data_IF_430246827662
#
_entry.id   IF_430246827662
#
_cell.length_a   1.000
_cell.length_b   1.000
_cell.length_c   1.000
_cell.angle_alpha   90.00
_cell.angle_beta   90.00
_cell.angle_gamma   90.00
#
_symmetry.space_group_name_H-M   'P 1'
#
loop_
_entity.id
_entity.type
_entity.pdbx_description
1 polymer ?
#
# COMPACT_ATOMS: atom_id res chain seq x y z
N UNK A 1 -27.70 -53.84 -38.77
CA UNK A 1 -27.64 -53.33 -37.49
C UNK A 1 -27.03 -51.84 -37.19
N UNK A 2 -28.07 -51.31 -37.36
CA UNK A 2 -27.56 -49.51 -37.36
C UNK A 2 -27.68 -49.27 -35.77
N UNK A 3 -25.91 -48.91 -35.17
CA UNK A 3 -26.42 -48.38 -33.90
C UNK A 3 -26.23 -46.77 -33.83
N UNK A 4 -27.40 -46.10 -33.42
CA UNK A 4 -27.82 -44.36 -33.39
C UNK A 4 -26.51 -43.75 -32.46
N UNK A 5 -25.60 -42.91 -32.83
CA UNK A 5 -25.08 -42.42 -32.20
C UNK A 5 -25.89 -41.28 -31.44
N UNK A 6 -25.85 -41.10 -30.14
CA UNK A 6 -26.33 -40.12 -29.33
C UNK A 6 -25.51 -38.74 -29.10
N UNK A 7 -26.34 -37.89 -29.60
CA UNK A 7 -25.95 -36.36 -29.66
C UNK A 7 -25.44 -36.08 -28.24
N UNK A 8 -23.84 -35.36 -28.28
CA UNK A 8 -23.31 -34.55 -27.19
C UNK A 8 -23.49 -33.44 -26.80
N UNK A 9 -23.90 -33.55 -25.16
CA UNK A 9 -24.12 -32.28 -25.05
C UNK A 9 -23.10 -30.96 -25.22
N UNK A 10 -23.51 -29.93 -25.80
CA UNK A 10 -23.07 -28.86 -26.30
C UNK A 10 -22.66 -28.14 -25.43
N UNK A 11 -21.24 -27.50 -25.67
CA UNK A 11 -20.47 -26.32 -24.49
C UNK A 11 -21.28 -25.35 -24.45
N UNK A 12 -20.89 -24.55 -23.36
CA UNK A 12 -21.72 -23.33 -23.16
C UNK A 12 -20.90 -22.17 -24.34
N UNK A 13 -22.11 -21.98 -25.18
CA UNK A 13 -21.19 -20.92 -25.96
C UNK A 13 -21.39 -19.22 -25.24
N UNK A 14 -19.90 -19.20 -24.97
CA UNK A 14 -19.52 -17.94 -24.41
C UNK A 14 -20.75 -16.79 -24.81
N UNK A 15 -21.14 -15.82 -24.42
CA UNK A 15 -21.64 -14.82 -25.08
C UNK A 15 -20.69 -13.95 -26.09
N UNK A 16 -21.03 -13.24 -26.82
CA UNK A 16 -20.54 -13.05 -28.11
C UNK A 16 -20.69 -11.47 -27.81
N UNK A 17 -19.83 -11.04 -27.03
CA UNK A 17 -19.85 -9.18 -26.83
C UNK A 17 -19.70 -8.65 -28.26
N UNK A 18 -20.87 -7.91 -28.18
CA UNK A 18 -20.39 -6.56 -29.14
C UNK A 18 -19.50 -5.91 -29.19
N UNK A 19 -18.68 -5.55 -30.96
CA UNK A 19 -17.55 -4.30 -31.11
C UNK A 19 -17.95 -3.51 -29.95
N UNK A 20 -19.30 -2.78 -29.57
CA UNK A 20 -19.53 -1.74 -29.13
C UNK A 20 -19.44 -1.68 -27.47
N UNK A 21 -19.85 -3.02 -27.12
CA UNK A 21 -19.36 -3.12 -25.37
C UNK A 21 -18.03 -3.59 -25.31
N UNK A 22 -16.94 -4.22 -26.52
CA UNK A 22 -15.54 -4.13 -26.08
C UNK A 22 -14.80 -2.84 -25.77
N UNK A 23 -15.28 -2.07 -26.99
CA UNK A 23 -14.91 -0.55 -27.11
C UNK A 23 -14.94 0.43 -26.28
N UNK A 24 -16.35 -0.25 -25.14
CA UNK A 24 -16.74 0.48 -24.35
C UNK A 24 -15.73 0.40 -22.97
N UNK A 25 -15.51 -1.25 -22.88
CA UNK A 25 -14.72 -1.43 -21.78
C UNK A 25 -13.19 -1.24 -21.89
N UNK A 26 -12.75 -0.79 -23.36
CA UNK A 26 -11.22 -0.40 -23.28
C UNK A 26 -11.23 0.70 -23.02
N UNK A 27 -12.55 1.46 -23.88
CA UNK A 27 -11.99 3.49 -23.14
C UNK A 27 -12.59 3.57 -21.46
N UNK A 28 -13.39 2.84 -21.25
CA UNK A 28 -13.08 2.55 -19.99
C UNK A 28 -11.58 2.14 -18.73
N UNK A 29 -11.21 0.98 -19.44
CA UNK A 29 -9.84 0.68 -19.10
C UNK A 29 -9.13 1.63 -19.33
N UNK A 30 -8.75 2.14 -20.78
CA UNK A 30 -7.61 3.16 -20.97
C UNK A 30 -8.04 4.52 -20.30
N UNK A 31 -9.21 5.22 -19.79
CA UNK A 31 -9.47 6.48 -19.24
C UNK A 31 -8.38 7.02 -17.98
N UNK A 32 -8.03 5.89 -17.04
CA UNK A 32 -7.40 6.44 -16.20
C UNK A 32 -5.68 6.38 -16.81
N UNK A 33 -5.13 5.45 -17.39
CA UNK A 33 -3.89 5.30 -17.86
C UNK A 33 -3.51 7.09 -18.68
N UNK A 34 -4.67 7.28 -19.52
CA UNK A 34 -4.91 8.41 -20.29
C UNK A 34 -5.01 9.70 -19.06
N UNK A 35 -5.88 9.68 -18.34
CA UNK A 35 -5.76 11.06 -17.38
C UNK A 35 -4.59 11.09 -16.60
N UNK A 36 -3.88 9.77 -16.55
CA UNK A 36 -2.55 9.98 -15.65
C UNK A 36 -1.40 10.74 -16.98
N UNK A 37 -1.33 10.19 -18.25
CA UNK A 37 -0.72 10.58 -18.75
C UNK A 37 -0.79 12.36 -18.99
N UNK A 38 -2.30 12.54 -19.28
CA UNK A 38 -2.58 13.88 -19.38
C UNK A 38 -1.84 14.76 -17.84
N UNK A 39 -2.19 14.53 -16.67
CA UNK A 39 -2.15 15.37 -15.79
C UNK A 39 -0.38 15.36 -15.52
N UNK A 40 0.06 14.09 -16.18
CA UNK A 40 1.65 14.29 -16.19
C UNK A 40 2.34 15.11 -17.41
N UNK A 41 1.70 15.56 -18.50
CA UNK A 41 1.67 16.65 -19.56
C UNK A 41 1.67 17.95 -19.07
N UNK A 42 0.71 18.21 -18.15
CA UNK A 42 0.31 18.93 -17.60
C UNK A 42 1.48 19.83 -16.89
N UNK A 43 1.55 18.76 -15.75
CA UNK A 43 2.52 18.98 -14.46
C UNK A 43 3.70 19.35 -15.36
N UNK A 44 4.25 18.67 -16.38
CA UNK A 44 5.97 19.17 -16.70
C UNK A 44 5.97 20.48 -17.14
N UNK A 45 4.63 20.60 -18.39
CA UNK A 45 4.25 21.57 -19.34
C UNK A 45 4.44 22.66 -18.42
N UNK A 46 3.52 22.88 -17.28
CA UNK A 46 3.49 24.01 -16.32
C UNK A 46 4.99 24.63 -15.35
N UNK A 47 5.46 23.26 -15.14
CA UNK A 47 6.72 23.50 -14.35
C UNK A 47 7.84 24.31 -15.23
N UNK A 48 8.05 23.36 -16.16
CA UNK A 48 8.53 23.89 -17.60
C UNK A 48 8.75 25.64 -18.09
N UNK A 49 7.50 26.07 -18.02
CA UNK A 49 6.42 27.28 -18.25
C UNK A 49 7.48 28.02 -17.08
N UNK A 50 6.51 27.81 -15.91
CA UNK A 50 7.46 28.84 -14.83
C UNK A 50 8.49 28.48 -14.77
N UNK A 51 9.56 27.84 -14.59
CA UNK A 51 10.70 27.87 -14.83
C UNK A 51 11.58 28.74 -15.91
N UNK A 52 11.00 28.15 -17.07
CA UNK A 52 11.41 29.44 -18.46
C UNK A 52 11.18 30.83 -18.15
N UNK A 53 9.84 31.09 -17.51
CA UNK A 53 9.29 32.37 -16.73
C UNK A 53 10.15 33.33 -16.44
N UNK A 54 11.00 32.42 -15.07
CA UNK A 54 11.78 32.48 -14.05
C UNK A 54 12.93 32.84 -14.61
N UNK A 55 13.14 32.21 -15.65
CA UNK A 55 14.54 32.68 -15.98
C UNK A 55 15.83 31.52 -15.49
N UNK A 56 15.44 30.73 -15.37
CA UNK A 56 16.06 30.02 -14.33
C UNK A 56 17.26 28.75 -15.73
N UNK A 57 18.50 29.14 -15.19
CA UNK A 57 19.29 28.16 -16.17
C UNK A 57 19.32 27.06 -16.83
N UNK A 58 18.75 26.41 -15.82
CA UNK A 58 17.99 24.67 -15.67
C UNK A 58 16.84 24.10 -15.64
N UNK A 59 16.34 24.87 -16.34
CA UNK A 59 14.76 24.88 -16.33
C UNK A 59 13.96 23.18 -16.35
N UNK A 60 15.16 22.37 -17.30
CA UNK A 60 14.29 21.17 -17.63
C UNK A 60 14.40 19.94 -16.49
N UNK A 61 15.22 20.84 -14.76
CA UNK A 61 14.98 20.54 -13.86
C UNK A 61 14.05 20.33 -12.87
N UNK A 62 13.10 21.53 -13.14
CA UNK A 62 11.88 21.88 -12.97
C UNK A 62 11.14 20.02 -13.77
N UNK A 63 10.74 20.27 -15.04
CA UNK A 63 10.22 19.76 -15.91
C UNK A 63 10.54 17.82 -15.20
N UNK A 64 11.54 17.76 -15.27
CA UNK A 64 12.00 16.40 -14.82
C UNK A 64 11.69 16.06 -13.21
N UNK A 65 11.58 17.22 -12.57
CA UNK A 65 11.04 16.83 -10.71
C UNK A 65 9.83 16.38 -11.44
N UNK A 66 8.59 17.46 -11.88
CA UNK A 66 7.46 17.73 -11.73
C UNK A 66 7.18 16.01 -12.37
N UNK A 67 7.51 15.23 -13.52
CA UNK A 67 7.84 13.97 -14.15
C UNK A 67 7.46 13.09 -12.75
N UNK A 68 9.37 13.17 -12.03
CA UNK A 68 9.58 12.16 -11.81
C UNK A 68 8.65 12.11 -10.10
N UNK A 69 7.98 13.51 -9.52
CA UNK A 69 7.03 13.39 -8.39
C UNK A 69 5.71 13.40 -8.50
N UNK A 70 4.95 13.49 -9.75
CA UNK A 70 3.84 13.29 -10.72
C UNK A 70 3.40 11.56 -10.79
N UNK A 71 2.68 11.00 -9.61
CA UNK A 71 2.20 10.08 -9.28
C UNK A 71 0.31 9.90 -9.56
N UNK A 72 0.05 8.17 -9.93
CA UNK A 72 -1.92 8.52 -10.04
C UNK A 72 -2.57 8.89 -8.96
N UNK A 73 -1.95 8.71 -7.85
CA UNK A 73 -2.68 9.46 -6.81
C UNK A 73 -2.25 11.03 -6.08
N UNK A 74 -3.00 12.04 -5.74
CA UNK A 74 -2.60 13.16 -5.33
C UNK A 74 -1.57 12.86 -4.09
N UNK A 75 -1.52 12.06 -2.70
CA UNK A 75 -1.43 11.51 -1.64
C UNK A 75 0.04 11.18 -1.95
N UNK A 76 0.42 10.32 -2.97
CA UNK A 76 1.55 9.13 -3.06
C UNK A 76 2.55 10.74 -3.88
N UNK A 77 1.79 11.46 -4.66
CA UNK A 77 2.48 12.47 -5.74
C UNK A 77 3.42 13.64 -4.12
N UNK A 78 2.08 13.79 -3.32
CA UNK A 78 2.80 15.18 -2.00
C UNK A 78 3.09 14.33 -1.37
N UNK A 79 3.34 13.25 -0.80
CA UNK A 79 4.81 12.58 0.11
C UNK A 79 5.95 11.85 -0.88
N UNK A 80 6.22 11.54 -1.87
CA UNK A 80 7.39 11.53 -2.67
C UNK A 80 7.89 13.29 -3.04
N UNK A 81 7.03 14.43 -3.34
CA UNK A 81 7.40 15.55 -3.73
C UNK A 81 8.03 15.96 -1.88
N UNK A 82 7.66 16.08 -1.10
CA UNK A 82 8.38 16.15 0.78
C UNK A 82 9.16 15.72 0.74
N UNK A 83 9.43 14.02 0.45
CA UNK A 83 10.62 13.45 0.81
C UNK A 83 11.70 13.86 -0.27
N UNK A 84 11.46 14.32 -1.55
CA UNK A 84 12.40 14.84 -2.68
C UNK A 84 13.02 16.22 -2.39
N UNK A 85 12.05 16.95 -1.75
CA UNK A 85 12.51 18.44 -1.29
C UNK A 85 13.89 17.88 0.13
N UNK A 86 13.12 17.54 0.86
CA UNK A 86 14.20 17.41 2.27
C UNK A 86 15.62 16.37 1.42
N UNK A 87 15.10 15.42 0.39
CA UNK A 87 16.78 14.63 0.45
C UNK A 87 17.62 16.00 -1.09
N UNK A 88 16.44 16.37 -1.60
CA UNK A 88 17.54 17.84 -2.16
C UNK A 88 18.29 18.61 -1.43
N UNK A 89 17.46 19.17 -0.19
CA UNK A 89 17.84 20.19 0.54
C UNK A 89 19.26 19.49 1.40
N UNK A 90 19.10 17.98 2.03
CA UNK A 90 19.79 18.01 2.76
C UNK A 90 21.43 17.23 1.64
N UNK A 91 21.12 16.89 0.50
CA UNK A 91 22.21 16.81 -0.38
C UNK A 91 23.23 17.92 -0.43
N UNK A 92 22.25 18.96 -0.78
CA UNK A 92 22.33 20.79 -1.31
C UNK A 92 23.40 21.08 -0.30
N UNK A 93 22.93 20.67 1.49
CA UNK A 93 23.93 21.26 2.55
C UNK A 93 25.14 20.87 2.55
N UNK A 94 24.83 19.06 2.49
CA UNK A 94 26.21 18.38 2.68
C UNK A 94 27.46 18.68 1.26
N UNK A 95 26.76 19.02 0.17
CA UNK A 95 28.15 19.35 -0.92
C UNK A 95 28.39 20.63 -0.42
N UNK A 96 28.00 21.70 -0.29
CA UNK A 96 27.99 23.19 0.45
C UNK A 96 29.30 22.79 1.48
N UNK A 97 28.78 22.42 2.66
CA UNK A 97 30.08 21.64 3.57
C UNK A 97 30.65 21.27 3.34
N UNK A 98 31.01 20.38 1.96
CA UNK A 98 32.16 19.61 1.81
C UNK A 98 33.38 20.28 0.94
N UNK A 99 32.10 20.99 0.00
CA UNK A 99 32.88 22.51 -0.79
C UNK A 99 34.15 23.64 0.40
N UNK A 100 32.92 24.07 1.16
CA UNK A 100 33.55 24.80 2.15
C UNK A 100 35.42 24.25 3.25
N UNK A 101 35.03 22.77 3.15
CA UNK A 101 35.84 22.10 3.97
C UNK A 101 37.05 21.56 3.16
N UNK A 102 37.18 21.76 1.75
CA UNK A 102 38.08 20.85 0.80
C UNK A 102 38.42 22.07 -0.45
N UNK A 103 38.14 23.35 -0.26
CA UNK A 103 38.29 24.70 -1.43
C UNK A 103 39.57 24.18 -2.38
N UNK A 104 40.60 23.35 -1.97
CA UNK A 104 42.00 23.48 -2.58
C UNK A 104 42.17 22.20 -3.15
N UNK A 105 41.97 21.09 -2.42
CA UNK A 105 42.26 19.52 -2.07
C UNK A 105 41.73 19.19 -3.18
N UNK A 106 41.50 18.59 -4.18
CA UNK A 106 40.57 17.67 -4.81
C UNK A 106 40.07 15.98 -4.18
N UNK A 107 41.62 15.79 -3.87
CA UNK A 107 41.48 14.28 -3.72
C UNK A 107 40.72 13.88 -2.15
N UNK A 108 40.94 14.83 -1.18
CA UNK A 108 40.05 14.65 0.11
C UNK A 108 38.30 15.02 -0.16
N UNK A 109 38.18 15.94 -0.92
CA UNK A 109 37.21 16.38 -1.73
C UNK A 109 36.34 15.58 -2.00
N UNK A 110 36.58 14.12 -3.29
CA UNK A 110 36.69 13.34 -3.70
C UNK A 110 35.87 12.28 -3.23
N UNK A 111 37.11 12.09 -1.64
CA UNK A 111 36.89 10.90 -1.09
C UNK A 111 35.87 11.23 0.24
N UNK A 112 35.77 12.81 0.48
CA UNK A 112 34.05 12.99 1.23
C UNK A 112 33.01 12.69 0.54
N UNK A 113 32.85 13.29 -0.91
CA UNK A 113 32.13 12.78 -1.42
C UNK A 113 31.33 11.43 -1.59
N UNK A 114 32.60 10.66 -2.15
CA UNK A 114 32.25 9.02 -1.81
C UNK A 114 31.95 8.39 -0.77
N UNK A 115 32.40 8.80 0.70
CA UNK A 115 32.00 8.93 1.66
C UNK A 115 30.51 9.43 2.10
N UNK A 116 30.12 10.23 1.84
CA UNK A 116 29.08 10.99 2.19
C UNK A 116 27.91 9.95 0.83
N UNK A 117 27.88 10.07 -0.36
CA UNK A 117 27.48 9.04 -0.88
C UNK A 117 26.92 7.07 -0.22
N UNK A 118 28.27 6.44 -0.22
CA UNK A 118 28.19 5.33 0.82
C UNK A 118 27.37 5.46 1.89
N UNK A 119 27.49 6.64 3.29
CA UNK A 119 26.76 6.42 3.86
C UNK A 119 25.35 6.95 3.97
N UNK A 120 24.55 7.76 2.43
CA UNK A 120 23.36 7.49 2.09
C UNK A 120 22.58 6.59 1.61
N UNK A 121 23.85 5.62 0.71
CA UNK A 121 23.10 4.29 0.58
C UNK A 121 22.88 3.57 1.44
N UNK A 122 24.06 3.34 2.49
CA UNK A 122 23.61 2.39 3.74
C UNK A 122 22.28 3.07 4.12
N UNK A 123 21.97 4.76 4.83
CA UNK A 123 20.63 5.17 5.06
C UNK A 123 19.60 4.40 4.33
N UNK A 124 19.84 4.34 2.83
CA UNK A 124 18.55 4.11 2.15
C UNK A 124 17.97 2.67 2.30
N UNK A 125 18.98 1.67 2.50
CA UNK A 125 18.92 0.77 3.16
C UNK A 125 18.38 -0.03 4.36
N UNK A 126 18.56 1.12 5.63
CA UNK A 126 18.07 1.02 6.42
C UNK A 126 16.19 1.65 6.76
N UNK A 127 16.41 2.60 5.59
CA UNK A 127 14.50 3.19 5.70
C UNK A 127 13.76 2.33 4.50
N UNK A 128 12.71 2.99 4.99
CA UNK A 128 11.39 1.87 3.55
C UNK A 128 11.05 3.21 3.01
N UNK A 129 10.37 2.59 2.41
CA UNK A 129 9.60 3.83 1.13
C UNK A 129 10.32 5.21 0.75
N UNK A 130 9.52 6.39 0.47
CA UNK A 130 9.84 7.51 0.49
C UNK A 130 10.99 8.07 1.33
N UNK A 131 10.93 7.56 2.42
CA UNK A 131 12.49 7.98 3.20
C UNK A 131 13.67 7.11 2.78
N UNK A 132 13.34 6.14 2.55
CA UNK A 132 14.80 5.65 1.41
C UNK A 132 15.19 6.34 0.55
N UNK A 133 14.02 6.48 -0.49
CA UNK A 133 14.43 7.44 -1.92
C UNK A 133 15.42 8.99 -1.27
N UNK A 134 14.45 9.79 0.02
CA UNK A 134 15.12 10.58 0.09
C UNK A 134 16.25 10.61 0.43
N UNK A 135 16.99 9.73 1.59
CA UNK A 135 18.42 9.48 1.20
C UNK A 135 19.19 9.52 0.22
N UNK A 136 18.74 8.05 -0.54
CA UNK A 136 19.15 8.03 -1.82
C UNK A 136 19.36 9.19 -2.79
N UNK A 137 18.45 10.03 -2.54
CA UNK A 137 18.41 11.51 -3.29
C UNK A 137 19.24 12.43 -2.70
N UNK A 138 19.39 12.36 -1.55
CA UNK A 138 20.52 13.31 -0.88
C UNK A 138 22.10 13.28 -1.24
N UNK A 139 22.72 11.73 -1.32
CA UNK A 139 23.99 11.51 -1.98
C UNK A 139 24.06 11.71 -3.69
N UNK A 140 22.74 11.68 -4.54
CA UNK A 140 22.53 11.83 -5.96
C UNK A 140 22.71 13.22 -5.98
N UNK A 141 22.33 14.60 -5.05
CA UNK A 141 22.18 15.80 -5.16
C UNK A 141 23.60 16.24 -5.15
N UNK A 142 24.17 15.78 -4.17
CA UNK A 142 25.39 16.19 -4.02
C UNK A 142 26.22 15.62 -4.87
N UNK A 143 26.29 14.57 -5.51
CA UNK A 143 27.35 14.46 -6.77
C UNK A 143 26.66 15.01 -8.10
N UNK A 144 25.50 15.13 -8.23
CA UNK A 144 25.43 15.85 -9.16
C UNK A 144 26.03 17.47 -9.18
N UNK A 145 25.65 18.12 -8.40
CA UNK A 145 26.40 19.16 -8.01
C UNK A 145 27.83 19.98 -7.62
N UNK A 146 28.45 18.42 -7.27
CA UNK A 146 30.17 18.13 -7.39
C UNK A 146 30.06 18.53 -8.52
N UNK A 147 29.54 17.20 -9.81
CA UNK A 147 29.92 17.09 -11.11
C UNK A 147 29.79 18.73 -11.67
N UNK A 148 29.00 19.07 -11.54
CA UNK A 148 28.65 20.42 -11.94
C UNK A 148 30.15 21.72 -11.76
N UNK A 149 30.44 21.53 -10.83
CA UNK A 149 31.13 22.33 -10.42
C UNK A 149 32.70 21.90 -10.15
N UNK A 150 33.19 20.80 -10.34
CA UNK A 150 34.45 19.97 -11.14
C UNK A 150 34.25 20.13 -13.06
N UNK A 151 33.45 20.20 -13.60
CA UNK A 151 33.21 20.64 -15.10
C UNK A 151 33.31 22.01 -15.27
N UNK A 152 32.95 22.80 -14.27
CA UNK A 152 33.18 24.04 -14.85
C UNK A 152 35.07 24.49 -14.44
N UNK A 153 35.64 24.56 -16.09
CA UNK A 153 36.73 25.44 -16.04
C UNK A 153 37.09 26.70 -14.91
N UNK A 154 36.98 26.71 -13.90
CA UNK A 154 36.80 27.85 -13.05
C UNK A 154 38.01 27.64 -11.82
N UNK A 155 37.59 26.32 -12.02
CA UNK A 155 38.30 25.97 -10.01
C UNK A 155 36.36 26.39 -8.70
N UNK A 156 37.10 26.14 -8.28
CA UNK A 156 36.22 25.60 -6.54
C UNK A 156 35.62 26.83 -6.10
N UNK A 157 34.84 28.00 -7.04
CA UNK A 157 34.77 29.39 -6.48
C UNK A 157 33.37 29.23 -5.99
N UNK A 158 33.23 29.43 -5.01
CA UNK A 158 31.68 30.30 -4.28
C UNK A 158 30.48 29.58 -4.73
N UNK A 159 30.20 28.91 -5.98
CA UNK A 159 29.50 28.63 -6.85
C UNK A 159 28.32 26.96 -6.20
N UNK A 160 29.18 26.75 -5.55
CA UNK A 160 28.06 25.88 -4.74
C UNK A 160 26.98 25.70 -4.34
N UNK A 161 27.16 27.21 -3.57
CA UNK A 161 26.10 27.75 -2.86
C UNK A 161 25.21 28.14 -3.57
N UNK A 162 25.62 28.70 -4.80
CA UNK A 162 24.44 29.60 -5.61
C UNK A 162 23.91 28.12 -6.70
N UNK A 163 24.58 27.17 -7.02
CA UNK A 163 23.95 26.07 -7.65
C UNK A 163 23.00 25.42 -6.77
N UNK A 164 23.47 25.46 -5.12
CA UNK A 164 22.05 24.87 -4.42
C UNK A 164 21.34 24.89 -4.37
N UNK A 165 21.18 26.42 -4.35
CA UNK A 165 20.15 27.14 -4.31
C UNK A 165 19.19 26.93 -5.68
N UNK A 166 20.09 27.12 -6.81
CA UNK A 166 19.23 27.15 -7.83
C UNK A 166 18.30 25.55 -7.96
N UNK A 167 19.04 24.64 -7.50
CA UNK A 167 18.87 23.35 -7.88
C UNK A 167 17.77 23.13 -7.14
N UNK A 168 17.59 23.56 -5.70
CA UNK A 168 16.60 23.35 -4.72
C UNK A 168 15.40 23.92 -5.36
N UNK A 169 15.59 25.49 -6.05
CA UNK A 169 14.60 26.06 -6.23
C UNK A 169 13.52 25.24 -7.90
N UNK A 170 14.48 24.76 -8.78
CA UNK A 170 14.08 24.08 -9.68
C UNK A 170 13.29 22.58 -9.38
N UNK A 171 13.60 22.42 -8.61
CA UNK A 171 12.90 21.13 -7.83
C UNK A 171 11.69 21.22 -7.05
N UNK A 172 11.59 22.43 -6.25
CA UNK A 172 10.86 23.27 -5.25
C UNK A 172 9.36 23.82 -6.60
N UNK A 173 10.00 23.97 -8.18
CA UNK A 173 8.65 24.68 -8.73
C UNK A 173 7.88 23.10 -9.13
N UNK A 174 8.87 21.76 -9.73
CA UNK A 174 8.62 20.75 -10.08
C UNK A 174 7.75 20.47 -9.40
N UNK A 175 7.77 20.61 -7.94
CA UNK A 175 6.88 19.84 -6.77
C UNK A 175 5.77 20.53 -6.99
N UNK A 176 6.12 21.68 -6.56
CA UNK A 176 4.62 22.61 -6.07
C UNK A 176 3.35 22.49 -7.82
N UNK A 177 4.16 22.95 -8.77
CA UNK A 177 2.95 22.62 -9.91
C UNK A 177 2.20 21.36 -10.47
N UNK A 178 3.57 20.37 -10.33
CA UNK A 178 2.98 18.93 -10.33
C UNK A 178 1.92 18.60 -8.88
N UNK A 179 1.73 18.85 -8.00
CA UNK A 179 1.00 19.57 -7.26
C UNK A 179 -0.35 19.96 -7.12
N UNK A 180 0.22 21.11 -7.45
CA UNK A 180 -1.35 22.25 -8.39
C UNK A 180 -2.29 21.47 -9.25
N UNK A 181 -1.53 20.48 -10.21
CA UNK A 181 -1.90 20.22 -11.13
C UNK A 181 -3.01 18.62 -10.67
N UNK A 182 -2.21 17.84 -10.42
CA UNK A 182 -3.12 17.12 -9.15
C UNK A 182 -3.87 17.40 -7.85
N UNK A 183 -3.53 18.44 -7.12
CA UNK A 183 -4.63 18.82 -6.33
C UNK A 183 -6.31 19.60 -7.46
N UNK A 184 -6.07 19.89 -8.68
CA UNK A 184 -6.91 20.22 -9.29
C UNK A 184 -7.81 19.14 -9.95
N UNK A 185 -7.04 17.96 -10.14
CA UNK A 185 -7.82 16.72 -10.39
C UNK A 185 -8.39 15.58 -9.98
N UNK A 186 -7.30 15.62 -8.74
CA UNK A 186 -8.31 14.42 -7.89
C UNK A 186 -8.86 14.69 -6.70
N UNK A 187 -9.86 14.11 -7.05
CA UNK A 187 -10.54 14.88 -6.39
C UNK A 187 -10.90 13.63 -4.61
N UNK A 188 -9.64 13.24 -4.27
CA UNK A 188 -9.68 12.26 -3.55
C UNK A 188 -10.32 11.39 -3.28
N UNK A 189 -9.41 10.46 -2.31
CA UNK A 189 -10.25 9.09 -2.04
C UNK A 189 -9.39 8.16 -1.43
N UNK A 190 -8.01 8.38 -1.31
CA UNK A 190 -7.52 7.43 -0.65
C UNK A 190 -7.90 6.91 0.82
N UNK A 191 -8.78 7.51 1.36
CA UNK A 191 -9.70 7.15 2.70
C UNK A 191 -10.61 6.12 2.22
N UNK A 192 -12.00 6.40 1.14
CA UNK A 192 -12.21 5.47 0.80
C UNK A 192 -11.42 4.31 -0.05
N UNK A 193 -10.66 3.86 -0.58
CA UNK A 193 -9.66 3.24 -1.49
C UNK A 193 -9.07 2.46 -0.01
N UNK A 194 -8.52 2.77 0.94
CA UNK A 194 -7.99 2.42 2.12
C UNK A 194 -9.02 1.56 2.89
N UNK A 195 -10.12 2.30 3.34
CA UNK A 195 -11.47 1.28 3.90
C UNK A 195 -11.98 0.40 3.11
N UNK A 196 -11.64 0.48 1.66
CA UNK A 196 -12.18 -0.63 0.92
C UNK A 196 -11.36 -2.22 0.58
N UNK A 197 -9.85 -1.67 0.93
CA UNK A 197 -8.78 -2.85 1.09
C UNK A 197 -8.85 -3.73 1.89
N UNK A 198 -9.05 -2.45 3.65
CA UNK A 198 -9.29 -3.07 4.68
C UNK A 198 -10.29 -4.30 4.35
N UNK A 199 -11.93 -3.63 4.79
CA UNK A 199 -12.71 -4.23 4.17
C UNK A 199 -12.71 -5.77 3.56
N UNK A 200 -12.08 -5.35 2.02
CA UNK A 200 -12.06 -6.57 1.05
C UNK A 200 -10.56 -7.94 2.07
N UNK A 201 -9.99 -7.35 2.36
CA UNK A 201 -8.86 -7.86 3.41
C UNK A 201 -10.07 -8.90 4.25
N UNK A 202 -10.64 -8.24 5.43
CA UNK A 202 -11.28 -8.28 6.46
C UNK A 202 -12.42 -9.77 6.29
N UNK A 203 -13.15 -9.36 4.96
CA UNK A 203 -14.01 -10.14 4.40
C UNK A 203 -13.58 -11.84 3.99
N UNK A 204 -12.65 -11.35 3.04
CA UNK A 204 -11.85 -12.79 3.00
C UNK A 204 -10.95 -13.48 3.54
N UNK A 205 -10.21 -12.87 4.95
CA UNK A 205 -10.46 -13.54 5.77
C UNK A 205 -11.17 -14.37 6.88
N UNK A 206 -11.88 -13.52 6.82
CA UNK A 206 -13.30 -14.21 7.41
C UNK A 206 -14.00 -15.27 6.74
N UNK A 207 -14.36 -15.24 5.64
CA UNK A 207 -14.85 -16.21 4.25
C UNK A 207 -14.42 -17.43 4.52
N UNK A 208 -12.64 -17.22 4.10
CA UNK A 208 -12.02 -18.78 4.53
C UNK A 208 -11.89 -19.18 5.40
N UNK A 209 -12.11 -18.65 6.74
CA UNK A 209 -11.64 -18.60 8.45
C UNK A 209 -13.27 -19.58 8.44
N UNK A 210 -14.26 -18.47 8.09
CA UNK A 210 -15.75 -19.79 7.83
C UNK A 210 -15.14 -21.21 7.10
N UNK A 211 -14.73 -20.80 5.69
CA UNK A 211 -14.93 -22.72 5.17
C UNK A 211 -14.09 -23.17 5.68
N UNK A 212 -13.12 -22.85 6.16
CA UNK A 212 -12.32 -23.92 7.37
C UNK A 212 -12.92 -24.43 8.56
N UNK A 213 -13.96 -24.16 9.00
CA UNK A 213 -14.43 -24.42 10.01
C UNK A 213 -15.47 -25.38 9.35
N UNK A 214 -16.27 -25.04 8.04
CA UNK A 214 -17.13 -25.55 7.32
C UNK A 214 -16.62 -27.10 6.73
N UNK A 215 -15.34 -27.16 6.40
CA UNK A 215 -15.13 -28.07 5.76
C UNK A 215 -13.82 -28.82 6.69
N UNK A 216 -14.48 -28.47 8.09
CA UNK A 216 -13.26 -29.47 9.26
C UNK A 216 -14.00 -30.83 8.61
N UNK A 217 -12.80 -31.79 8.89
CA UNK A 217 -12.88 -33.08 8.68
C UNK A 217 -12.18 -33.95 7.59
N UNK A 218 -12.68 -34.61 7.12
CA UNK A 218 -11.90 -35.74 5.83
C UNK A 218 -11.66 -34.74 4.65
N UNK A 219 -12.24 -33.15 4.78
CA UNK A 219 -12.20 -32.49 3.43
C UNK A 219 -11.63 -31.01 3.56
N UNK A 220 -11.01 -31.08 4.56
CA UNK A 220 -9.82 -29.53 5.43
C UNK A 220 -9.12 -29.53 4.48
N UNK A 221 -9.05 -28.22 4.19
CA UNK A 221 -8.36 -27.94 2.56
C UNK A 221 -7.18 -27.37 3.06
N UNK A 222 -5.91 -27.53 2.70
CA UNK A 222 -4.70 -26.66 3.27
C UNK A 222 -4.75 -25.46 3.02
N UNK A 223 -4.84 -24.59 3.72
CA UNK A 223 -5.27 -23.38 4.41
C UNK A 223 -3.52 -22.49 3.85
N UNK A 224 -2.63 -23.05 4.25
CA UNK A 224 -1.29 -22.34 3.98
C UNK A 224 -1.23 -21.47 2.60
N UNK A 225 -1.56 -21.84 1.40
CA UNK A 225 -1.48 -20.82 0.31
C UNK A 225 -2.19 -19.80 0.39
N UNK A 226 -3.50 -20.04 0.65
CA UNK A 226 -4.50 -19.09 0.99
C UNK A 226 -3.89 -17.77 2.04
N UNK A 227 -3.45 -18.21 3.60
CA UNK A 227 -2.43 -17.57 4.25
C UNK A 227 -1.36 -16.58 4.09
N UNK A 228 -0.55 -17.36 3.03
CA UNK A 228 0.70 -17.12 2.59
C UNK A 228 0.11 -15.75 1.42
N UNK A 229 -0.87 -15.68 0.73
CA UNK A 229 -0.96 -14.83 -0.57
C UNK A 229 -1.46 -13.71 0.68
N UNK A 230 -2.34 -13.53 1.27
CA UNK A 230 -3.18 -12.68 2.47
C UNK A 230 -2.50 -12.10 2.93
N UNK A 231 -1.40 -12.89 3.65
CA UNK A 231 -0.28 -12.18 4.55
C UNK A 231 0.66 -11.31 3.76
N UNK A 232 1.04 -11.60 2.48
CA UNK A 232 1.83 -10.45 1.61
C UNK A 232 0.72 -9.70 1.21
N UNK A 233 -0.46 -9.75 1.25
CA UNK A 233 -1.47 -8.56 0.75
C UNK A 233 -1.55 -7.48 2.15
N UNK A 234 -1.52 -8.01 3.12
CA UNK A 234 -1.74 -7.10 4.14
C UNK A 234 -0.09 -6.65 4.35
N UNK A 235 0.69 -7.11 4.01
CA UNK A 235 1.85 -6.25 3.99
C UNK A 235 2.34 -5.54 3.07
N UNK A 236 1.62 -5.29 1.96
CA UNK A 236 1.45 -4.48 0.91
C UNK A 236 0.51 -3.36 0.93
N UNK A 237 -0.35 -3.38 2.03
CA UNK A 237 -0.88 -1.93 2.81
C UNK A 237 0.12 -1.10 3.30
N UNK A 238 0.66 -1.54 3.48
CA UNK A 238 1.93 -0.52 4.11
C UNK A 238 2.84 0.96 3.17
N UNK A 239 2.63 0.65 1.56
CA UNK A 239 2.81 1.73 0.58
C UNK A 239 1.61 2.58 0.61
N UNK A 240 0.70 1.95 0.95
CA UNK A 240 -0.74 2.27 0.52
C UNK A 240 -1.17 3.45 1.76
N UNK A 241 -1.19 2.72 2.80
CA UNK A 241 -0.77 3.40 3.94
C UNK A 241 -0.31 4.96 4.19
N UNK A 242 1.17 4.58 3.32
CA UNK A 242 2.17 5.99 3.56
C UNK A 242 1.84 6.97 2.26
N UNK A 243 0.78 6.36 1.00
CA UNK A 243 0.36 7.87 0.35
C UNK A 243 -0.90 8.15 0.87
N UNK A 244 -1.54 7.41 1.76
CA UNK A 244 -3.19 8.02 2.00
C UNK A 244 -2.24 9.23 3.38
N UNK A 245 -1.14 8.80 4.11
CA UNK A 245 -0.80 9.90 4.98
C UNK A 245 -0.60 11.34 4.05
N UNK A 246 -0.17 11.43 2.69
CA UNK A 246 0.47 12.60 2.32
C UNK A 246 -0.94 13.36 1.67
N UNK A 247 -2.10 12.56 1.36
CA UNK A 247 -3.22 13.05 1.03
C UNK A 247 -4.34 13.84 2.38
N UNK A 248 -4.44 13.22 3.60
CA UNK A 248 -4.90 14.03 4.87
C UNK A 248 -3.81 13.82 6.24
N UNK A 249 -4.27 14.95 6.37
CA UNK A 249 -3.83 15.39 7.89
C UNK A 249 -4.26 14.09 8.70
N UNK A 250 -5.65 14.43 8.82
CA UNK A 250 -6.53 13.47 9.66
C UNK A 250 -5.99 11.76 9.68
N UNK A 251 -5.71 11.55 8.57
CA UNK A 251 -5.30 9.74 8.72
C UNK A 251 -4.26 9.80 9.22
N UNK A 252 -3.28 11.07 8.97
CA UNK A 252 -1.30 10.96 9.52
C UNK A 252 -1.88 10.82 11.42
N UNK A 253 -2.60 11.56 11.99
CA UNK A 253 -3.46 11.74 13.18
C UNK A 253 -3.65 10.47 13.96
N UNK A 254 -4.70 9.53 12.93
CA UNK A 254 -5.19 8.40 13.02
C UNK A 254 -3.83 7.17 12.51
N UNK A 255 -2.67 7.44 12.28
CA UNK A 255 -1.46 6.56 12.41
C UNK A 255 -1.92 5.49 13.24
N UNK A 256 -1.94 5.63 14.83
CA UNK A 256 -1.67 4.41 15.73
C UNK A 256 -3.38 3.29 15.24
N UNK A 257 -4.22 4.02 15.26
CA UNK A 257 -5.43 3.14 14.60
C UNK A 257 -5.40 2.48 13.66
N UNK A 258 -4.53 2.72 12.59
CA UNK A 258 -4.12 2.17 11.11
C UNK A 258 -3.27 0.75 11.69
N UNK A 259 -2.37 1.08 12.39
CA UNK A 259 -1.49 0.51 12.85
C UNK A 259 -2.41 -0.97 13.73
N UNK A 260 -3.02 -0.71 14.83
CA UNK A 260 -3.50 -1.56 14.94
C UNK A 260 -4.43 -2.19 14.42
N UNK A 261 -5.70 -1.34 13.47
CA UNK A 261 -6.07 -2.32 12.24
C UNK A 261 -5.26 -2.97 11.85
N UNK A 262 -3.89 -2.82 11.05
CA UNK A 262 -2.77 -4.20 10.36
C UNK A 262 -2.40 -5.20 10.78
N UNK A 263 -2.20 -4.70 12.37
CA UNK A 263 -1.92 -5.76 13.50
C UNK A 263 -2.81 -6.87 13.29
N UNK A 264 -4.47 -6.13 13.62
CA UNK A 264 -5.46 -7.12 13.78
C UNK A 264 -5.39 -8.13 12.81
N UNK A 265 -4.87 -7.50 10.97
CA UNK A 265 -5.47 -8.52 10.06
C UNK A 265 -4.44 -9.63 10.30
N UNK A 266 -2.98 -9.61 10.51
CA UNK A 266 -1.95 -10.33 11.24
C UNK A 266 -2.76 -11.24 12.10
N UNK A 267 -2.74 -10.59 13.19
CA UNK A 267 -3.44 -11.69 14.33
C UNK A 267 -4.51 -12.45 13.99
N UNK A 268 -5.75 -12.36 13.13
CA UNK A 268 -6.90 -13.26 11.99
C UNK A 268 -6.14 -14.13 11.80
N UNK A 269 -4.98 -13.80 10.80
CA UNK A 269 -4.33 -15.13 10.10
C UNK A 269 -3.35 -16.00 11.06
N UNK A 270 -2.93 -15.37 12.72
CA UNK A 270 -2.29 -16.01 12.92
C UNK A 270 -3.18 -17.32 13.67
N UNK A 271 -4.61 -17.01 13.95
CA UNK A 271 -5.24 -17.58 15.03
C UNK A 271 -5.91 -18.53 13.83
N UNK A 272 -6.41 -17.51 12.78
CA UNK A 272 -6.95 -18.92 11.40
C UNK A 272 -5.64 -19.92 11.69
N UNK A 273 -4.23 -19.69 11.50
CA UNK A 273 -3.61 -20.82 11.37
C UNK A 273 -3.48 -21.57 12.70
N UNK A 274 -3.97 -21.20 13.60
CA UNK A 274 -3.82 -22.03 14.77
C UNK A 274 -4.68 -22.79 14.78
N UNK A 275 -6.43 -22.27 14.42
CA UNK A 275 -7.32 -23.00 13.79
C UNK A 275 -7.46 -24.35 13.35
N UNK A 276 -6.76 -23.94 12.20
CA UNK A 276 -6.44 -24.97 11.07
C UNK A 276 -5.50 -26.34 11.30
N UNK A 277 -4.37 -26.00 12.11
CA UNK A 277 -3.55 -26.94 12.63
C UNK A 277 -3.63 -27.79 13.64
N UNK A 278 -4.81 -27.18 14.53
CA UNK A 278 -5.53 -28.08 15.48
C UNK A 278 -6.90 -28.68 14.89
N UNK A 279 -7.39 -28.59 13.68
CA UNK A 279 -8.19 -29.22 13.25
C UNK A 279 -7.48 -30.18 12.84
N UNK A 280 -6.40 -30.10 12.11
CA UNK A 280 -5.31 -31.41 11.43
C UNK A 280 -5.31 -32.49 12.22
N UNK A 281 -4.71 -31.94 13.85
CA UNK A 281 -4.86 -32.50 14.54
C UNK A 281 -5.70 -33.96 15.49
N UNK A 282 -6.62 -33.61 14.93
CA UNK A 282 -7.98 -34.39 15.41
C UNK A 282 -8.42 -35.03 14.90
N UNK A 283 -9.04 -36.08 14.93
CA UNK A 283 -9.58 -37.41 14.16
C UNK A 283 -10.90 -36.47 13.46
N UNK A 284 -11.10 -36.93 12.17
CA UNK A 284 -12.07 -36.33 11.38
C UNK A 284 -13.12 -36.14 11.79
N UNK A 285 -13.92 -36.59 12.85
CA UNK A 285 -15.66 -37.43 12.91
C UNK A 285 -15.03 -36.09 14.44
N UNK A 286 -13.93 -36.13 14.95
CA UNK A 286 -13.96 -35.08 16.39
C UNK A 286 -13.75 -33.50 15.66
N UNK A 287 -13.03 -33.51 14.59
CA UNK A 287 -12.94 -32.38 14.17
C UNK A 287 -13.81 -31.57 13.64
N UNK A 288 -15.11 -32.26 12.85
CA UNK A 288 -15.94 -31.93 12.72
C UNK A 288 -17.29 -31.44 13.78
N UNK A 289 -17.47 -32.87 14.57
CA UNK A 289 -17.82 -32.07 15.69
C UNK A 289 -17.49 -30.84 16.48
N UNK A 290 -16.16 -30.58 16.76
CA UNK A 290 -15.79 -29.23 17.39
C UNK A 290 -16.23 -28.18 16.58
N UNK A 291 -15.70 -28.13 15.10
CA UNK A 291 -16.02 -27.17 14.13
C UNK A 291 -17.64 -26.71 13.84
N UNK A 292 -18.48 -27.71 14.28
CA UNK A 292 -19.93 -27.31 14.07
C UNK A 292 -20.28 -26.79 15.60
N UNK A 293 -19.53 -27.33 16.49
CA UNK A 293 -19.91 -26.56 17.81
C UNK A 293 -19.44 -25.07 17.59
N UNK A 294 -18.60 -24.45 17.21
CA UNK A 294 -18.40 -23.58 16.92
C UNK A 294 -18.83 -22.44 16.38
N UNK A 295 -19.09 -23.35 14.90
CA UNK A 295 -20.11 -22.31 14.03
C UNK A 295 -21.81 -22.12 14.42
N UNK A 296 -22.05 -23.12 15.43
CA UNK A 296 -23.74 -22.80 16.02
C UNK A 296 -23.27 -21.43 16.85
N UNK A 297 -22.41 -21.44 17.68
CA UNK A 297 -22.33 -20.09 18.25
C UNK A 297 -21.81 -18.61 17.34
N UNK A 298 -20.87 -18.95 15.89
CA UNK A 298 -21.04 -17.77 15.41
C UNK A 298 -22.43 -17.89 14.66
N UNK A 299 -22.94 -16.57 14.28
CA UNK A 299 -24.24 -15.89 13.59
C UNK A 299 -23.90 -16.05 12.55
N UNK A 300 -25.31 -16.37 11.89
CA UNK A 300 -25.40 -16.61 10.39
C UNK A 300 -24.93 -15.61 9.09
N UNK A 301 -24.89 -14.23 9.95
CA UNK A 301 -24.50 -13.55 9.12
C UNK A 301 -22.61 -13.30 8.80
N UNK A 302 -22.39 -14.26 9.78
CA UNK A 302 -20.78 -14.30 9.67
C UNK A 302 -20.60 -15.59 8.89
N UNK A 303 -21.15 -16.53 8.94
CA UNK A 303 -21.10 -17.88 7.83
C UNK A 303 -21.35 -18.10 6.80
N UNK A 304 -22.42 -16.85 6.26
CA UNK A 304 -23.22 -16.90 4.72
C UNK A 304 -22.19 -16.35 4.15
N UNK A 305 -20.78 -15.72 4.13
CA UNK A 305 -19.75 -14.93 3.24
C UNK A 305 -19.33 -15.75 2.00
N UNK A 306 -20.47 -15.55 0.98
CA UNK A 306 -19.44 -15.87 -0.45
C UNK A 306 -18.09 -15.94 -0.37
N UNK A 307 -16.78 -16.49 -1.54
CA UNK A 307 -15.46 -17.02 -1.39
C UNK A 307 -15.47 -15.44 -1.49
N UNK A 308 -15.95 -14.32 -2.33
CA UNK A 308 -15.57 -13.13 -2.67
C UNK A 308 -16.68 -12.36 -1.63
N UNK A 309 -15.90 -12.06 -0.73
CA UNK A 309 -17.06 -11.68 0.56
C UNK A 309 -17.06 -10.08 0.23
N UNK A 310 -18.90 -9.56 -0.29
CA UNK A 310 -18.94 -7.83 -0.41
C UNK A 310 -18.24 -7.00 0.44
N UNK A 311 -16.77 -6.38 0.29
CA UNK A 311 -16.24 -5.20 0.66
C UNK A 311 -16.97 -4.20 1.07
N UNK A 312 -18.22 -3.48 0.48
CA UNK A 312 -19.17 -3.07 0.13
C UNK A 312 -20.05 -2.93 1.84
N UNK A 313 -20.27 -4.66 1.89
CA UNK A 313 -21.44 -4.82 3.32
C UNK A 313 -20.28 -4.72 4.42
N UNK A 314 -19.15 -4.76 4.56
CA UNK A 314 -18.61 -4.42 6.11
C UNK A 314 -18.31 -2.71 5.75
N UNK A 315 -18.26 -1.64 4.95
CA UNK A 315 -17.91 -0.66 5.02
C UNK A 315 -19.71 0.03 5.25
N UNK A 316 -20.78 -0.81 5.08
CA UNK A 316 -22.00 0.21 4.73
C UNK A 316 -22.59 0.01 6.65
N UNK A 317 -22.33 -0.93 7.14
CA UNK A 317 -22.61 -1.23 8.80
C UNK A 317 -21.60 -1.14 9.49
N UNK A 318 -20.59 -0.73 9.93
CA UNK A 318 -19.32 -0.74 10.71
C UNK A 318 -19.57 -0.76 12.26
N UNK A 319 -21.02 -0.29 12.72
CA UNK A 319 -21.15 -0.42 14.12
C UNK A 319 -22.24 -1.97 14.27
N UNK A 320 -23.16 -2.15 13.76
CA UNK A 320 -23.77 -3.35 13.20
C UNK A 320 -22.61 -4.88 13.43
N UNK A 321 -21.84 -4.17 12.55
CA UNK A 321 -20.60 -5.97 12.35
C UNK A 321 -20.17 -5.98 13.51
N UNK A 322 -19.81 -4.82 14.40
CA UNK A 322 -19.05 -4.93 15.60
C UNK A 322 -20.13 -5.55 16.58
N UNK A 323 -21.00 -5.11 17.05
CA UNK A 323 -22.51 -5.55 17.66
C UNK A 323 -22.88 -7.46 16.77
N UNK A 324 -22.72 -7.64 15.42
CA UNK A 324 -22.46 -9.23 15.59
C UNK A 324 -20.89 -9.72 15.91
N UNK A 325 -20.20 -9.35 16.02
CA UNK A 325 -19.04 -9.74 15.94
C UNK A 325 -18.88 -9.78 17.84
N UNK A 326 -19.23 -8.95 18.16
CA UNK A 326 -19.14 -9.11 20.30
C UNK A 326 -20.31 -10.07 20.70
N UNK A 327 -21.20 -10.51 19.96
CA UNK A 327 -22.29 -11.31 20.15
C UNK A 327 -21.62 -12.73 19.75
N UNK A 328 -20.91 -12.83 18.41
CA UNK A 328 -20.11 -14.24 18.60
C UNK A 328 -19.27 -14.35 19.55
N UNK A 329 -18.26 -13.37 19.75
CA UNK A 329 -17.41 -13.44 20.74
C UNK A 329 -17.87 -14.13 22.12
N UNK A 330 -19.19 -13.51 22.49
CA UNK A 330 -19.84 -14.28 24.04
C UNK A 330 -20.19 -15.30 23.83
N UNK A 331 -20.94 -15.60 22.82
CA UNK A 331 -21.40 -17.23 22.94
C UNK A 331 -19.85 -17.98 22.51
N UNK A 332 -18.70 -17.84 21.78
CA UNK A 332 -17.88 -18.56 21.82
C UNK A 332 -17.28 -19.04 23.35
N UNK A 333 -17.06 -17.61 24.25
CA UNK A 333 -16.43 -17.52 25.79
C UNK A 333 -17.66 -18.94 26.49
N UNK A 334 -18.69 -18.66 26.11
CA UNK A 334 -19.79 -20.05 26.61
C UNK A 334 -19.54 -21.42 26.75
N UNK A 335 -19.02 -21.38 24.91
CA UNK A 335 -18.02 -22.86 24.62
C UNK A 335 -17.14 -23.56 25.85
N UNK A 336 -16.36 -22.11 26.59
CA UNK A 336 -15.09 -22.62 26.95
C UNK A 336 -15.01 -23.90 29.07
N UNK A 337 -17.10 -23.97 29.06
CA UNK A 337 -17.33 -25.10 29.32
C UNK A 337 -16.96 -26.60 29.21
N UNK A 338 -16.68 -26.84 28.00
CA UNK A 338 -16.51 -28.17 26.92
C UNK A 338 -14.93 -28.42 27.30
N UNK A 339 -15.27 -29.41 26.51
CA UNK A 339 -13.49 -30.33 26.25
C UNK A 339 -12.65 -28.67 26.19
N UNK A 340 -10.97 -29.18 26.31
CA UNK A 340 -9.84 -28.99 26.81
C UNK A 340 -9.78 -28.50 24.86
N UNK A 341 -10.11 -29.19 23.77
CA UNK A 341 -9.81 -29.03 22.74
C UNK A 341 -10.92 -27.80 21.88
N UNK A 342 -11.89 -28.01 22.62
CA UNK A 342 -13.50 -27.08 21.92
C UNK A 342 -13.10 -25.62 22.42
N UNK A 343 -12.53 -26.07 23.82
CA UNK A 343 -12.17 -24.70 24.86
C UNK A 343 -10.82 -23.90 23.92
N UNK A 344 -10.50 -24.65 23.62
CA UNK A 344 -8.82 -24.49 22.76
C UNK A 344 -9.32 -23.18 21.15
N UNK A 345 -10.21 -24.17 20.33
CA UNK A 345 -10.65 -23.78 19.02
C UNK A 345 -11.96 -22.46 19.36
N UNK A 346 -12.91 -22.59 20.32
CA UNK A 346 -13.04 -21.35 20.16
C UNK A 346 -12.91 -20.09 21.21
N UNK A 347 -11.63 -20.42 22.01
CA UNK A 347 -10.88 -18.90 22.01
C UNK A 347 -10.06 -18.82 21.02
N UNK A 348 -9.65 -19.51 20.00
CA UNK A 348 -9.15 -19.11 19.16
C UNK A 348 -9.51 -18.09 18.08
N UNK A 349 -11.07 -18.66 18.03
CA UNK A 349 -12.13 -17.99 16.64
C UNK A 349 -13.00 -16.74 17.44
N UNK A 350 -12.41 -17.02 18.63
CA UNK A 350 -13.31 -15.89 19.74
C UNK A 350 -11.89 -14.87 19.13
N UNK A 351 -10.89 -14.77 19.34
CA UNK A 351 -9.96 -14.13 18.94
C UNK A 351 -9.71 -13.36 17.62
N UNK A 352 -10.22 -14.10 16.45
CA UNK A 352 -9.70 -13.97 15.17
C UNK A 352 -11.48 -13.06 15.21
N UNK A 353 -12.47 -13.13 15.67
CA UNK A 353 -13.33 -12.04 15.42
C UNK A 353 -13.56 -10.99 16.57
N UNK A 354 -12.68 -11.25 17.71
CA UNK A 354 -12.15 -9.85 18.39
C UNK A 354 -11.58 -8.98 18.05
N UNK A 355 -10.66 -9.17 16.78
CA UNK A 355 -9.86 -8.37 15.59
C UNK A 355 -10.80 -7.41 14.90
N UNK A 356 -11.80 -8.32 14.19
CA UNK A 356 -12.57 -7.41 13.59
C UNK A 356 -13.71 -6.43 14.59
N UNK A 357 -14.04 -7.28 15.67
CA UNK A 357 -14.57 -6.18 16.57
C UNK A 357 -13.90 -5.02 16.66
N UNK A 358 -12.24 -4.63 16.83
CA UNK A 358 -11.67 -3.19 17.10
C UNK A 358 -11.50 -2.55 16.12
N UNK A 359 -11.78 -3.32 14.57
CA UNK A 359 -11.28 -2.60 13.39
C UNK A 359 -12.71 -1.87 12.66
N UNK A 360 -13.74 -2.22 13.95
CA UNK A 360 -14.89 -1.54 13.09
C UNK A 360 -15.13 -0.34 14.02
N UNK A 361 -13.97 0.18 15.22
CA UNK A 361 -14.40 1.26 15.86
C UNK A 361 -13.12 2.57 15.04
N UNK A 362 -12.08 1.92 14.14
CA UNK A 362 -11.07 2.87 13.74
C UNK A 362 -11.63 2.92 12.24
N UNK A 363 -12.32 2.79 11.61
CA UNK A 363 -12.91 3.15 10.25
C UNK A 363 -13.09 4.41 9.60
N UNK A 364 -12.06 5.05 9.30
CA UNK A 364 -12.27 6.56 9.16
C UNK A 364 -13.75 6.83 8.07
#
# INVERSE_FOLDING_TARGET
MMAAGLPTPGSPVAPSMTFNTRLADALTAAGRPLLFGLRLWASVSLSLYVAFWLELDNAYWAGASAAVVCQPHLGASLRKGWFRLIGTVVGAVAIVVLTACFVQDRAPFLVGLALWGAGCALTATLLRNFAAYSAALAGYTATIIASDQLGATGGPNGDAFMLAITRASEIGIGIVCAGIILAGTDLGGARRRLGSLFAGLSAEIAGRFTATLVLAGPNLPDTQPARRELTRRVTALDPVIDEAFGESSQLRYQSPVLQVAVDGLFAALAGWRAVAVHLVRLSHEQARREADAVLRAVPPELRSTPVQGEPRRWMADPVGLRGICETAVRRLIALQTGTPSLRLLADQTAEVLGVFRRHSTGWP
#
